data_IF_669231116329
#
_entry.id   IF_669231116329
#
_cell.length_a   1.000
_cell.length_b   1.000
_cell.length_c   1.000
_cell.angle_alpha   90.00
_cell.angle_beta   90.00
_cell.angle_gamma   90.00
#
_symmetry.space_group_name_H-M   'P 1'
#
loop_
_entity.id
_entity.type
_entity.pdbx_description
1 polymer ?
#
# COMPACT_ATOMS: atom_id res chain seq x y z
N UNK A 1 -17.07 -9.55 19.74
CA UNK A 1 -18.24 -9.48 18.93
C UNK A 1 -18.60 -11.20 19.18
N UNK A 2 -19.62 -11.90 19.75
CA UNK A 2 -20.42 -13.18 20.01
C UNK A 2 -20.40 -13.49 18.58
N UNK A 3 -19.45 -14.69 18.33
CA UNK A 3 -20.37 -15.73 17.17
C UNK A 3 -21.37 -16.32 17.52
N UNK A 4 -22.00 -17.22 16.60
CA UNK A 4 -23.08 -18.28 16.95
C UNK A 4 -22.67 -19.61 17.80
N UNK A 5 -21.38 -19.31 17.95
CA UNK A 5 -20.62 -20.46 18.86
C UNK A 5 -20.58 -20.14 20.17
N UNK A 6 -21.22 -18.75 20.63
CA UNK A 6 -20.46 -18.67 22.08
C UNK A 6 -19.58 -17.56 22.12
N UNK A 7 -18.89 -16.77 23.16
CA UNK A 7 -17.96 -16.23 23.66
C UNK A 7 -16.86 -16.59 23.47
N UNK A 8 -16.00 -15.52 21.90
CA UNK A 8 -15.18 -15.95 21.68
C UNK A 8 -13.86 -15.76 22.93
N UNK A 9 -13.45 -16.74 23.81
CA UNK A 9 -12.61 -16.34 24.61
C UNK A 9 -11.10 -16.84 23.66
N UNK A 10 -10.08 -15.98 24.22
CA UNK A 10 -8.89 -15.68 23.42
C UNK A 10 -7.89 -16.52 24.66
N UNK A 11 -6.99 -16.74 24.42
CA UNK A 11 -5.56 -17.31 24.74
C UNK A 11 -4.25 -16.54 24.64
N UNK A 12 -3.44 -15.83 25.01
CA UNK A 12 -2.22 -15.50 24.78
C UNK A 12 -1.41 -16.10 25.60
N UNK A 13 -0.20 -16.91 24.55
CA UNK A 13 0.75 -17.87 25.51
C UNK A 13 2.20 -16.59 25.28
N UNK A 14 2.96 -16.20 25.98
CA UNK A 14 3.78 -15.28 25.86
C UNK A 14 5.36 -15.53 26.70
N UNK A 15 5.99 -15.10 26.24
CA UNK A 15 7.51 -14.88 27.12
C UNK A 15 7.88 -13.50 27.90
N UNK A 16 6.89 -12.72 27.25
CA UNK A 16 6.63 -11.41 28.21
C UNK A 16 6.14 -11.07 29.34
N UNK A 17 6.36 -10.29 30.05
CA UNK A 17 6.17 -9.60 31.58
C UNK A 17 5.49 -8.65 31.02
N UNK A 18 4.94 -8.01 30.18
CA UNK A 18 3.90 -6.84 30.47
C UNK A 18 2.30 -7.14 30.85
N UNK A 19 2.03 -5.63 31.05
CA UNK A 19 0.49 -6.09 31.36
C UNK A 19 -0.58 -6.64 30.57
N UNK A 20 -1.61 -7.51 31.40
CA UNK A 20 -2.04 -8.17 30.31
C UNK A 20 -2.96 -7.47 29.13
N UNK A 21 -3.32 -6.20 29.28
CA UNK A 21 -4.06 -5.52 28.65
C UNK A 21 -3.09 -5.09 27.36
N UNK A 22 -1.87 -4.50 27.41
CA UNK A 22 -0.57 -3.86 26.83
C UNK A 22 -0.17 -5.25 25.93
N UNK A 23 0.00 -6.76 26.60
CA UNK A 23 0.34 -7.66 25.57
C UNK A 23 -0.52 -8.07 24.54
N UNK A 24 -1.77 -7.75 24.95
CA UNK A 24 -3.31 -8.30 24.17
C UNK A 24 -3.23 -7.32 23.29
N UNK A 25 -2.90 -6.02 23.36
CA UNK A 25 -3.20 -5.32 22.19
C UNK A 25 -1.96 -4.96 21.54
N UNK A 26 -0.64 -5.90 22.18
CA UNK A 26 0.28 -6.15 20.84
C UNK A 26 0.26 -6.97 19.98
N UNK A 27 -0.31 -7.80 20.76
CA UNK A 27 -0.95 -8.80 19.94
C UNK A 27 -1.65 -9.06 18.96
N UNK A 28 -2.89 -7.45 19.29
CA UNK A 28 -3.79 -7.21 18.29
C UNK A 28 -3.10 -6.55 17.00
N UNK A 29 -1.90 -5.58 17.52
CA UNK A 29 -1.64 -5.16 15.70
C UNK A 29 -0.89 -6.09 15.27
N UNK A 30 -0.75 -7.61 15.37
CA UNK A 30 -0.37 -8.57 14.27
C UNK A 30 -1.40 -8.42 13.04
N UNK A 31 -3.03 -8.29 13.37
CA UNK A 31 -3.55 -8.34 12.55
C UNK A 31 -3.45 -7.33 11.40
N UNK A 32 -2.39 -6.02 11.22
CA UNK A 32 -1.95 -4.97 10.82
C UNK A 32 -1.07 -5.85 9.71
N UNK A 33 -0.04 -6.79 10.13
CA UNK A 33 0.65 -7.38 9.16
C UNK A 33 -0.10 -8.24 8.13
N UNK A 34 -1.31 -9.16 8.84
CA UNK A 34 -2.12 -9.66 7.62
C UNK A 34 -2.91 -9.03 7.03
N UNK A 35 -2.84 -7.62 7.40
CA UNK A 35 -3.65 -6.94 6.53
C UNK A 35 -2.51 -6.33 5.32
N UNK A 36 -1.51 -6.16 5.27
CA UNK A 36 -0.53 -5.85 4.57
C UNK A 36 -0.03 -7.18 3.51
N UNK A 37 0.07 -8.62 3.81
CA UNK A 37 0.00 -9.77 3.03
C UNK A 37 -1.24 -9.86 2.46
N UNK A 38 -2.67 -9.28 2.84
CA UNK A 38 -3.46 -9.57 2.04
C UNK A 38 -3.78 -8.31 0.68
N UNK A 39 -3.02 -7.06 1.28
CA UNK A 39 -3.11 -6.21 0.01
C UNK A 39 -2.10 -6.36 -0.50
N UNK A 40 -0.68 -6.59 -0.38
CA UNK A 40 0.35 -7.90 -1.63
C UNK A 40 -0.34 -8.69 -2.19
N UNK A 41 -0.68 -9.37 -1.98
CA UNK A 41 -1.61 -11.14 -2.20
C UNK A 41 -2.84 -9.99 -3.67
N UNK A 42 -3.46 -9.31 -3.25
CA UNK A 42 -4.91 -9.01 -3.69
C UNK A 42 -4.94 -7.99 -4.48
N UNK A 43 -3.99 -6.88 -4.34
CA UNK A 43 -3.63 -5.69 -5.03
C UNK A 43 -3.21 -5.52 -5.82
N UNK A 44 -1.36 -5.75 -5.82
CA UNK A 44 -0.52 -6.39 -6.44
C UNK A 44 -0.34 -7.71 -7.55
N UNK A 45 -1.15 -8.50 -7.08
CA UNK A 45 -1.23 -9.27 -7.75
C UNK A 45 -0.08 -10.68 -7.99
N UNK A 46 0.72 -10.75 -6.25
CA UNK A 46 2.01 -11.20 -6.13
C UNK A 46 1.82 -12.61 -5.98
N UNK A 47 0.48 -13.13 -6.11
CA UNK A 47 0.35 -14.64 -6.44
C UNK A 47 0.51 -14.81 -7.98
N UNK A 48 0.66 -14.21 -9.18
CA UNK A 48 0.46 -14.23 -10.27
C UNK A 48 2.07 -14.91 -10.30
N UNK A 49 2.12 -16.36 -9.86
CA UNK A 49 3.79 -16.54 -10.39
C UNK A 49 3.92 -18.07 -11.30
N UNK A 50 3.95 -17.33 -12.39
CA UNK A 50 3.17 -18.26 -13.60
C UNK A 50 4.72 -19.01 -14.26
N UNK A 51 5.44 -18.71 -14.31
CA UNK A 51 7.00 -18.92 -14.46
C UNK A 51 7.10 -20.64 -14.16
N UNK A 52 7.82 -21.56 -15.29
CA UNK A 52 8.31 -22.78 -15.37
C UNK A 52 9.22 -22.94 -14.03
N UNK A 53 10.18 -21.89 -14.11
CA UNK A 53 11.38 -21.50 -13.12
C UNK A 53 11.39 -21.05 -12.01
N UNK A 54 11.66 -22.01 -10.69
CA UNK A 54 12.03 -21.52 -9.21
C UNK A 54 12.14 -19.84 -9.36
N UNK A 55 13.47 -19.91 -10.26
CA UNK A 55 14.60 -18.76 -9.83
C UNK A 55 13.44 -16.89 -10.75
N UNK A 56 12.66 -17.87 -11.80
CA UNK A 56 11.88 -16.36 -12.06
C UNK A 56 10.60 -15.69 -11.52
N UNK A 57 9.96 -16.65 -10.91
CA UNK A 57 8.98 -16.51 -10.00
C UNK A 57 9.53 -16.05 -8.58
N UNK A 58 10.75 -16.33 -8.05
CA UNK A 58 11.30 -15.99 -6.96
C UNK A 58 11.76 -14.02 -7.61
N UNK A 59 12.28 -14.06 -8.56
CA UNK A 59 12.34 -12.77 -9.08
C UNK A 59 11.40 -11.90 -9.39
N UNK A 60 9.93 -12.56 -9.62
CA UNK A 60 8.52 -11.77 -10.14
C UNK A 60 8.38 -11.71 -8.65
N UNK A 61 8.40 -12.20 -7.80
CA UNK A 61 8.02 -12.03 -6.11
C UNK A 61 8.87 -10.70 -5.98
N UNK A 62 9.76 -10.46 -6.00
CA UNK A 62 10.61 -9.26 -5.73
C UNK A 62 9.92 -8.16 -6.13
N UNK A 63 9.73 -8.20 -7.51
CA UNK A 63 9.20 -6.88 -8.44
C UNK A 63 8.21 -6.34 -7.81
N UNK A 64 7.31 -7.39 -7.65
CA UNK A 64 6.05 -7.27 -6.70
C UNK A 64 5.96 -6.68 -5.41
N UNK A 65 7.03 -6.99 -4.82
CA UNK A 65 7.23 -6.49 -3.08
C UNK A 65 7.88 -4.82 -3.27
N UNK A 66 8.86 -4.77 -4.65
CA UNK A 66 9.07 -3.20 -4.61
C UNK A 66 7.83 -2.72 -5.44
N UNK A 67 6.89 -2.72 -6.08
CA UNK A 67 5.76 -2.43 -6.46
C UNK A 67 5.38 -1.98 -5.39
N UNK A 68 4.88 -2.54 -4.33
CA UNK A 68 4.22 -2.46 -3.15
C UNK A 68 4.85 -1.49 -2.69
N UNK A 69 6.07 -1.77 -2.20
CA UNK A 69 6.93 -0.35 -1.00
C UNK A 69 6.53 1.04 -2.12
N UNK A 70 6.78 0.75 -3.40
CA UNK A 70 6.33 2.25 -4.41
C UNK A 70 4.97 2.79 -3.86
N UNK A 71 4.20 1.75 -4.01
CA UNK A 71 3.10 2.50 -3.66
C UNK A 71 2.82 2.62 -1.96
N UNK A 72 3.16 2.07 -1.06
CA UNK A 72 3.14 2.51 0.54
C UNK A 72 3.73 4.06 0.29
N UNK A 73 4.56 3.95 -0.34
CA UNK A 73 5.41 5.33 -0.27
C UNK A 73 4.86 6.34 -0.86
N UNK A 74 3.88 6.58 -1.40
CA UNK A 74 3.20 7.05 -2.10
C UNK A 74 2.12 7.57 -1.27
N UNK A 75 1.60 6.26 -0.52
CA UNK A 75 0.57 6.46 0.45
C UNK A 75 0.75 7.28 2.04
N UNK A 76 2.07 7.21 2.08
CA UNK A 76 2.93 7.65 3.37
C UNK A 76 2.88 8.99 3.09
N UNK A 77 3.79 9.59 1.63
CA UNK A 77 3.75 11.16 1.70
C UNK A 77 2.43 11.61 1.43
N UNK A 78 1.62 11.36 0.63
CA UNK A 78 -0.08 12.21 0.95
C UNK A 78 -0.22 12.00 2.11
N UNK A 79 -0.28 11.17 3.25
CA UNK A 79 -1.32 11.37 4.35
C UNK A 79 0.10 12.40 5.06
N UNK A 80 1.17 12.37 5.15
CA UNK A 80 2.11 13.28 5.83
C UNK A 80 2.00 14.69 5.39
N UNK A 81 1.94 14.76 4.12
CA UNK A 81 2.00 16.28 3.41
C UNK A 81 0.99 16.74 2.74
N UNK A 82 -0.13 16.50 2.68
CA UNK A 82 -1.87 16.50 1.96
C UNK A 82 -2.43 16.38 3.27
N UNK A 83 -2.19 16.02 4.56
CA UNK A 83 -3.53 15.89 5.81
C UNK A 83 -4.87 14.93 5.17
N UNK A 84 -4.51 13.60 4.00
CA UNK A 84 -5.19 13.01 3.07
C UNK A 84 -5.62 11.61 4.14
N UNK A 85 -7.06 11.65 4.16
CA UNK A 85 -6.99 9.95 5.19
C UNK A 85 -6.13 8.95 4.63
N UNK A 86 -5.85 8.14 5.62
CA UNK A 86 -5.22 6.70 5.02
C UNK A 86 -6.15 6.26 3.47
N UNK A 87 -6.07 5.97 2.36
CA UNK A 87 -6.61 5.16 1.70
C UNK A 87 -5.91 4.03 1.30
N UNK A 88 -6.68 2.81 1.19
CA UNK A 88 -6.77 1.16 0.36
C UNK A 88 -5.91 1.27 -0.23
N UNK A 89 -4.71 0.46 -0.67
CA UNK A 89 -3.82 0.17 -1.54
C UNK A 89 -4.71 -0.03 -3.19
N UNK A 90 -5.63 -0.72 -3.07
CA UNK A 90 -6.58 -0.49 -4.44
C UNK A 90 -7.05 0.30 -4.98
N UNK A 91 -7.11 1.48 -3.80
CA UNK A 91 -8.02 2.39 -4.37
C UNK A 91 -7.05 3.78 -4.89
N UNK A 92 -5.66 3.77 -4.27
CA UNK A 92 -4.92 4.40 -4.46
C UNK A 92 -4.32 4.03 -5.84
N UNK A 93 -4.49 2.60 -6.05
CA UNK A 93 -3.81 2.43 -7.94
C UNK A 93 -5.11 2.91 -8.42
N UNK A 94 -6.08 3.06 -8.21
CA UNK A 94 -6.94 3.09 -9.07
C UNK A 94 -6.86 4.47 -9.73
N UNK A 95 -6.96 5.37 -8.36
CA UNK A 95 -6.59 7.23 -8.50
C UNK A 95 -5.26 7.86 -9.07
N UNK A 96 -4.00 6.65 -8.96
CA UNK A 96 -2.76 6.98 -9.03
C UNK A 96 -2.20 6.29 -10.49
N UNK A 97 -2.29 4.95 -10.34
CA UNK A 97 -1.86 4.06 -11.39
C UNK A 97 -2.64 3.96 -12.35
N UNK A 98 -4.19 3.29 -12.46
CA UNK A 98 -4.90 3.12 -13.71
C UNK A 98 -5.56 4.21 -13.56
N UNK A 99 -4.85 5.36 -14.69
CA UNK A 99 -5.65 6.52 -14.88
C UNK A 99 -5.24 6.70 -16.80
N UNK A 100 -6.81 7.34 -17.22
CA UNK A 100 -5.74 7.94 -18.60
C UNK A 100 -5.20 9.36 -18.42
N UNK A 101 -4.12 9.40 -19.20
CA UNK A 101 -2.95 10.63 -19.54
C UNK A 101 -2.10 10.43 -20.95
N UNK A 102 -1.79 11.94 -21.33
CA UNK A 102 -0.71 11.67 -22.14
C UNK A 102 0.40 11.70 -21.55
N UNK A 103 1.43 10.48 -21.69
CA UNK A 103 2.50 11.10 -21.45
C UNK A 103 3.57 11.45 -22.10
N UNK A 104 4.70 12.61 -21.94
CA UNK A 104 5.91 12.81 -23.27
C UNK A 104 6.81 12.47 -22.24
N UNK A 105 7.58 11.68 -22.98
CA UNK A 105 9.29 11.74 -22.40
C UNK A 105 9.81 12.71 -23.53
N UNK A 106 10.97 13.73 -22.64
CA UNK A 106 11.55 14.36 -22.92
C UNK A 106 13.05 13.72 -22.20
N UNK A 107 14.17 14.45 -23.05
CA UNK A 107 15.58 13.59 -22.44
C UNK A 107 15.46 13.71 -21.10
N UNK A 108 15.25 13.98 -20.05
CA UNK A 108 15.37 14.73 -18.59
C UNK A 108 14.14 13.88 -17.64
N UNK A 109 13.05 14.18 -18.53
CA UNK A 109 11.99 14.19 -17.51
C UNK A 109 10.81 13.76 -18.79
N UNK A 110 9.76 12.61 -18.09
CA UNK A 110 8.62 12.38 -18.14
C UNK A 110 7.35 13.51 -17.71
N UNK A 111 6.65 13.67 -18.30
CA UNK A 111 5.83 14.93 -18.41
C UNK A 111 4.34 14.06 -18.34
N UNK A 112 3.58 14.31 -17.60
CA UNK A 112 1.79 13.17 -17.93
C UNK A 112 1.45 14.51 -17.87
N UNK A 113 0.45 14.36 -18.40
CA UNK A 113 -0.88 15.68 -18.88
C UNK A 113 -2.33 14.27 -19.05
N UNK A 114 -3.31 14.90 -17.80
CA UNK A 114 -3.95 14.94 -17.23
C UNK A 114 -5.03 15.68 -17.84
N UNK A 115 -6.27 15.48 -17.72
CA UNK A 115 -7.40 16.29 -18.35
C UNK A 115 -7.68 17.23 -17.26
N UNK A 116 -8.08 18.71 -17.70
CA UNK A 116 -8.36 19.70 -16.98
C UNK A 116 -9.08 19.12 -15.67
N UNK A 117 -10.35 18.04 -16.49
CA UNK A 117 -11.84 17.88 -15.30
C UNK A 117 -11.24 16.39 -14.30
N UNK A 118 -10.37 16.23 -14.32
CA UNK A 118 -9.61 14.63 -13.79
C UNK A 118 -10.10 14.58 -12.89
N UNK A 119 -10.82 13.78 -12.18
CA UNK A 119 -11.22 13.57 -10.84
C UNK A 119 -9.84 13.66 -9.35
N UNK A 120 -9.20 13.27 -9.80
CA UNK A 120 -8.07 12.87 -9.18
C UNK A 120 -6.75 14.22 -9.26
N UNK A 121 -7.35 14.87 -9.79
CA UNK A 121 -6.59 16.14 -9.80
C UNK A 121 -5.76 17.04 -8.47
N UNK A 122 -7.11 17.18 -7.33
CA UNK A 122 -6.60 17.19 -6.28
C UNK A 122 -5.50 16.43 -5.56
N UNK A 123 -5.47 15.09 -5.85
CA UNK A 123 -4.16 14.31 -5.16
C UNK A 123 -3.15 14.13 -6.08
N UNK A 124 -3.44 14.63 -7.06
CA UNK A 124 -2.13 14.74 -8.12
C UNK A 124 -1.16 16.23 -7.45
N UNK A 125 -2.31 16.94 -7.44
CA UNK A 125 -1.62 18.39 -7.23
C UNK A 125 -0.95 18.36 -5.50
N UNK A 126 -1.41 17.23 -4.39
CA UNK A 126 -1.22 17.37 -3.09
C UNK A 126 0.41 16.11 -3.93
N UNK A 127 0.36 15.45 -4.22
CA UNK A 127 1.77 14.06 -4.70
C UNK A 127 2.39 15.11 -5.19
N UNK A 128 2.51 16.14 -6.12
CA UNK A 128 3.16 17.11 -6.75
C UNK A 128 4.30 18.04 -5.22
N UNK A 129 2.98 18.43 -4.47
CA UNK A 129 3.65 19.30 -3.46
C UNK A 129 4.81 18.65 -2.29
N UNK A 130 3.97 16.89 -2.36
CA UNK A 130 4.56 16.24 -1.07
C UNK A 130 6.12 16.02 -2.04
N UNK A 131 6.35 15.44 -3.28
CA UNK A 131 7.37 15.61 -3.87
C UNK A 131 8.81 16.46 -4.59
N UNK A 132 7.98 17.96 -4.34
CA UNK A 132 9.07 19.20 -4.95
C UNK A 132 10.01 19.39 -4.15
N UNK A 133 9.98 18.59 -2.97
CA UNK A 133 11.49 18.77 -2.07
C UNK A 133 12.54 18.00 -2.95
N UNK A 134 12.11 17.25 -4.36
CA UNK A 134 13.69 16.77 -4.95
C UNK A 134 13.50 18.37 -5.96
N UNK A 135 14.56 18.99 -5.30
CA UNK A 135 15.32 20.37 -6.33
C UNK A 135 15.96 19.93 -7.33
N UNK A 136 16.00 20.92 -8.45
CA UNK A 136 16.70 20.41 -9.41
C UNK A 136 18.18 20.52 -9.37
#
# INVERSE_FOLDING_TARGET
EAMEQGTNRRFVVTTRDDEPKALYEFYARRGESENWIKDFKLVIKADRLSCMRFFANQFRLLLHAAAYWLMDALRRKLIKKSGTRRMQLDTLRLRLIKIGGRVRELMRKVRMHLASGHPGQSLWHALSLAFRGVHE
#
